data_IF_890895118930
#
_entry.id   IF_890895118930
#
_cell.length_a   1.000
_cell.length_b   1.000
_cell.length_c   1.000
_cell.angle_alpha   90.00
_cell.angle_beta   90.00
_cell.angle_gamma   90.00
#
_symmetry.space_group_name_H-M   'P 1'
#
loop_
_entity.id
_entity.type
_entity.pdbx_description
1 polymer ?
#
# COMPACT_ATOMS: atom_id res chain seq x y z
N UNK A 1 -5.50 4.82 -10.92
CA UNK A 1 -7.17 4.72 -10.63
C UNK A 1 -7.43 4.18 -9.58
N UNK A 2 -8.28 4.05 -8.90
CA UNK A 2 -8.62 3.47 -7.27
C UNK A 2 -8.72 2.26 -7.83
N UNK A 3 -9.98 1.68 -8.81
CA UNK A 3 -10.25 0.75 -9.34
C UNK A 3 -9.27 0.45 -10.79
N UNK A 4 -9.00 -1.53 -10.25
CA UNK A 4 -8.70 -1.65 -12.05
C UNK A 4 -9.44 -1.18 -13.39
N UNK A 5 -8.56 -0.92 -14.51
CA UNK A 5 -9.50 -0.46 -15.59
C UNK A 5 -8.91 -1.50 -16.48
N UNK A 6 -9.60 -0.55 -17.76
CA UNK A 6 -8.91 -1.84 -19.19
C UNK A 6 -7.69 -1.48 -19.44
N UNK A 7 -6.80 -0.69 -19.18
CA UNK A 7 -5.54 0.47 -19.14
C UNK A 7 -4.62 0.40 -17.94
N UNK A 8 -5.69 -0.10 -16.44
CA UNK A 8 -4.59 -0.42 -15.65
C UNK A 8 -4.93 -1.64 -15.14
N UNK A 9 -4.16 -2.57 -14.74
CA UNK A 9 -3.72 -3.61 -14.62
C UNK A 9 -3.89 -3.77 -12.85
N UNK A 10 -4.24 -4.90 -12.23
CA UNK A 10 -4.74 -4.83 -10.70
C UNK A 10 -3.59 -4.51 -9.86
N UNK A 11 -2.11 -5.05 -10.21
CA UNK A 11 -1.17 -4.91 -10.01
C UNK A 11 -0.77 -3.30 -9.49
N UNK A 12 -1.32 -2.23 -10.28
CA UNK A 12 -1.13 -0.67 -10.54
C UNK A 12 -2.67 -0.39 -9.66
N UNK A 13 -3.10 -0.90 -9.62
CA UNK A 13 -4.95 -0.13 -9.36
C UNK A 13 -4.54 0.03 -7.82
N UNK A 14 -5.00 1.42 -7.00
CA UNK A 14 -4.56 1.96 -5.82
C UNK A 14 -5.22 0.84 -4.39
N UNK A 15 -6.26 0.04 -4.91
CA UNK A 15 -6.85 -0.65 -4.26
C UNK A 15 -6.37 -2.21 -4.08
N UNK A 16 -5.56 -2.69 -5.57
CA UNK A 16 -4.49 -3.66 -5.69
C UNK A 16 -3.26 -3.35 -4.48
N UNK A 17 -2.66 -2.55 -4.64
CA UNK A 17 -1.70 -2.10 -4.16
C UNK A 17 -1.87 -1.48 -2.30
N UNK A 18 -3.17 -1.27 -1.98
CA UNK A 18 -3.80 -1.20 -0.79
C UNK A 18 -3.87 -2.33 -0.01
N UNK A 19 -4.24 -3.63 -0.92
CA UNK A 19 -4.49 -5.28 -0.16
C UNK A 19 -2.69 -5.30 -0.10
N UNK A 20 -1.74 -5.13 -0.90
CA UNK A 20 -0.71 -5.53 -0.85
C UNK A 20 0.12 -5.12 0.81
N UNK A 21 -0.33 -3.26 0.84
CA UNK A 21 0.12 -2.67 1.80
C UNK A 21 -0.68 -3.41 3.22
N UNK A 22 -1.77 -3.82 3.46
CA UNK A 22 -2.20 -4.07 4.00
C UNK A 22 -1.44 -5.53 4.86
N UNK A 23 -1.47 -6.62 3.94
CA UNK A 23 -0.77 -7.81 3.91
C UNK A 23 0.26 -7.80 4.77
N UNK A 24 0.83 -6.37 4.17
CA UNK A 24 2.63 -6.31 4.99
C UNK A 24 2.37 -5.54 6.51
N UNK A 25 1.18 -4.91 6.33
CA UNK A 25 0.99 -4.33 7.33
C UNK A 25 0.52 -5.25 8.71
N UNK A 26 1.38 -6.20 9.44
CA UNK A 26 1.02 -7.38 10.08
C UNK A 26 1.11 -6.68 11.84
N UNK A 27 2.13 -5.61 11.75
CA UNK A 27 2.16 -5.04 12.94
C UNK A 27 2.56 -3.21 12.65
N UNK A 28 2.68 -2.63 13.56
CA UNK A 28 2.18 -1.34 13.28
C UNK A 28 4.30 -0.78 12.72
N UNK A 29 4.15 -0.34 12.12
CA UNK A 29 5.94 0.11 11.43
C UNK A 29 5.67 1.50 10.87
N UNK A 30 7.02 1.95 10.91
CA UNK A 30 7.39 3.33 10.51
C UNK A 30 6.48 3.45 9.11
N UNK A 31 6.72 5.07 8.42
CA UNK A 31 6.45 4.74 6.81
C UNK A 31 7.33 4.09 6.28
N UNK A 32 8.53 4.91 6.46
CA UNK A 32 9.75 4.52 5.88
C UNK A 32 10.01 2.52 5.73
N UNK A 33 9.71 2.14 6.68
CA UNK A 33 10.09 0.50 7.44
C UNK A 33 8.80 0.19 6.06
N UNK A 34 7.96 0.47 6.47
CA UNK A 34 6.40 0.22 5.44
C UNK A 34 6.82 0.22 3.79
N UNK A 35 7.44 1.33 3.64
CA UNK A 35 7.80 1.59 2.02
C UNK A 35 8.97 0.64 1.52
N UNK A 36 9.76 0.50 2.53
CA UNK A 36 10.94 -0.39 2.31
C UNK A 36 10.58 -1.69 2.03
N UNK A 37 9.63 -2.09 2.78
CA UNK A 37 8.93 -3.53 2.99
C UNK A 37 8.08 -4.02 1.57
N UNK A 38 7.56 -2.82 1.12
CA UNK A 38 6.44 -2.96 -0.50
C UNK A 38 7.76 -2.93 -1.09
N UNK A 39 8.20 -2.42 -1.35
CA UNK A 39 9.54 -2.11 -2.74
C UNK A 39 10.30 -3.54 -2.34
N UNK A 40 10.38 -4.11 -1.56
CA UNK A 40 11.70 -5.46 -1.48
C UNK A 40 10.41 -6.34 -1.51
N UNK A 41 8.87 -6.81 -1.93
CA UNK A 41 8.13 -7.75 -1.99
C UNK A 41 7.22 -7.72 -3.50
N UNK A 42 7.51 -6.02 -4.05
CA UNK A 42 7.23 -5.83 -5.33
C UNK A 42 8.29 -6.20 -6.24
N UNK A 43 9.75 -6.23 -6.12
CA UNK A 43 10.99 -6.13 -6.70
C UNK A 43 10.75 -7.80 -6.67
N UNK A 44 9.97 -8.30 -5.98
CA UNK A 44 10.26 -10.05 -5.87
C UNK A 44 9.12 -10.96 -6.58
N UNK A 45 7.62 -10.27 -6.21
CA UNK A 45 6.32 -10.62 -6.97
C UNK A 45 6.17 -10.15 -7.96
N UNK A 46 6.49 -8.80 -8.04
CA UNK A 46 6.00 -7.56 -9.52
C UNK A 46 6.76 -6.59 -9.77
N UNK A 47 7.96 -7.35 -10.74
CA UNK A 47 9.57 -6.67 -11.28
C UNK A 47 9.12 -6.09 -12.58
N UNK A 48 7.76 -6.53 -12.99
CA UNK A 48 7.04 -5.60 -14.22
C UNK A 48 6.29 -4.54 -13.71
N UNK A 49 5.94 -3.99 -12.78
CA UNK A 49 4.70 -3.51 -12.04
C UNK A 49 5.43 -2.59 -10.73
N UNK A 50 6.60 -1.63 -10.68
CA UNK A 50 6.95 -1.08 -9.48
C UNK A 50 6.05 -0.08 -9.44
N UNK A 51 5.87 0.83 -8.45
CA UNK A 51 5.32 1.56 -8.13
C UNK A 51 6.62 3.02 -7.71
N UNK A 52 5.98 3.85 -7.68
CA UNK A 52 6.83 5.14 -7.17
C UNK A 52 6.19 5.34 -5.88
N UNK A 53 6.87 6.45 -5.18
CA UNK A 53 6.74 6.80 -3.74
C UNK A 53 5.18 7.42 -3.77
N UNK A 54 4.70 8.31 -4.54
CA UNK A 54 3.93 8.73 -4.78
C UNK A 54 2.85 7.47 -4.71
N UNK A 55 2.50 6.81 -5.68
CA UNK A 55 1.27 6.10 -5.92
C UNK A 55 0.93 4.74 -4.17
N UNK A 56 2.09 4.71 -3.65
CA UNK A 56 2.43 4.49 -2.12
C UNK A 56 1.77 5.56 -1.55
N UNK A 57 1.97 6.52 -1.37
CA UNK A 57 0.99 7.61 -0.48
C UNK A 57 -0.14 7.90 -0.68
N UNK A 58 -0.70 7.66 -2.37
CA UNK A 58 -1.87 7.51 -2.50
C UNK A 58 -2.51 6.16 -2.32
N UNK A 59 -1.89 5.53 -2.55
CA UNK A 59 -2.49 3.78 -1.78
C UNK A 59 -2.89 3.71 -0.13
N UNK A 60 -1.94 4.43 0.82
CA UNK A 60 -1.95 4.71 1.93
C UNK A 60 -3.39 5.69 2.26
N UNK A 61 -3.28 7.14 1.97
CA UNK A 61 -4.53 7.79 1.70
C UNK A 61 -5.68 7.04 1.47
N UNK A 62 -5.58 6.15 0.70
CA UNK A 62 -6.95 5.80 0.33
C UNK A 62 -7.47 4.53 0.91
N UNK A 63 -6.49 4.53 2.04
CA UNK A 63 -6.61 3.30 3.10
C UNK A 63 -7.39 3.67 4.37
N UNK A 64 -6.69 5.05 4.47
CA UNK A 64 -7.11 6.31 5.42
C UNK A 64 -8.41 6.47 5.19
N UNK A 65 -8.56 6.95 4.27
CA UNK A 65 -10.03 7.37 3.94
C UNK A 65 -11.17 6.43 4.33
N UNK A 66 -10.91 5.74 3.79
CA UNK A 66 -12.00 4.22 4.14
C UNK A 66 -12.12 3.55 5.08
N UNK A 67 -11.13 3.85 6.75
CA UNK A 67 -11.09 3.79 7.74
C UNK A 67 -10.38 2.03 7.78
N UNK A 68 -9.60 1.78 6.83
CA UNK A 68 -8.93 0.27 7.10
C UNK A 68 -7.27 0.73 7.53
N UNK A 69 -6.65 1.90 7.67
CA UNK A 69 -5.46 2.36 8.48
C UNK A 69 -5.42 3.39 8.69
N UNK A 70 -4.65 3.35 10.00
CA UNK A 70 -4.42 4.60 10.95
C UNK A 70 -2.97 5.27 11.49
N UNK A 71 -2.68 6.34 11.59
CA UNK A 71 -1.41 6.45 11.61
C UNK A 71 -1.04 7.08 13.02
N UNK A 72 -0.30 6.83 13.62
CA UNK A 72 -0.73 7.57 15.47
C UNK A 72 1.34 7.67 15.56
N UNK A 73 1.31 8.87 16.06
CA UNK A 73 2.72 8.91 17.12
C UNK A 73 4.00 8.26 15.81
N UNK A 74 3.92 8.63 14.86
CA UNK A 74 5.03 8.24 13.95
C UNK A 74 4.57 6.47 12.87
N UNK A 75 4.35 6.06 13.41
CA UNK A 75 3.63 4.49 13.36
C UNK A 75 2.21 4.35 12.11
N UNK A 76 2.50 3.63 11.28
CA UNK A 76 1.20 3.27 10.43
C UNK A 76 0.76 1.94 11.16
N UNK A 77 -0.55 1.63 10.91
CA UNK A 77 -1.17 0.55 11.72
C UNK A 77 -2.18 0.03 11.00
N UNK A 78 -2.77 -1.17 10.84
CA UNK A 78 -4.30 -1.54 10.14
C UNK A 78 -4.93 -1.47 11.09
N UNK A 79 -6.29 -0.92 10.88
CA UNK A 79 -7.39 -0.94 11.87
C UNK A 79 -8.20 -2.45 11.44
N UNK A 80 -8.00 -3.31 13.23
CA UNK A 80 -8.66 -4.74 12.65
C UNK A 80 -10.51 -3.83 12.81
N UNK A 81 -11.14 -4.49 11.94
CA UNK A 81 -12.57 -4.44 11.66
C UNK A 81 -12.79 -5.69 13.49
#
# INVERSE_FOLDING_TARGET
>A
MILPTKHVRPDRALIGVGAEILEILKWPMTMSRLWDEVRGRRAQHAPNAPIDYQWFILALDLLYTIGALDFDRGLVRRIAS
#
